data_IF_814451971984
#
_entry.id   IF_814451971984
#
_cell.length_a   1.000
_cell.length_b   1.000
_cell.length_c   1.000
_cell.angle_alpha   90.00
_cell.angle_beta   90.00
_cell.angle_gamma   90.00
#
_symmetry.space_group_name_H-M   'P 1'
#
loop_
_entity.id
_entity.type
_entity.pdbx_description
1 polymer ?
#
# COMPACT_ATOMS: atom_id res chain seq x y z
N UNK A 1 -57.23 -17.24 -12.38
CA UNK A 1 -56.66 -16.78 -13.64
C UNK A 1 -55.20 -17.44 -13.27
N UNK A 2 -54.87 -18.41 -14.76
CA UNK A 2 -53.89 -19.13 -14.77
C UNK A 2 -52.82 -18.48 -15.72
N UNK A 3 -51.83 -17.99 -14.93
CA UNK A 3 -50.34 -17.56 -15.68
C UNK A 3 -49.78 -18.18 -16.30
N UNK A 4 -49.93 -18.62 -18.01
CA UNK A 4 -48.77 -19.61 -18.69
C UNK A 4 -47.52 -18.99 -19.08
N UNK A 5 -46.67 -19.91 -18.50
CA UNK A 5 -45.11 -19.39 -18.76
C UNK A 5 -44.47 -20.64 -20.00
N UNK A 6 -43.93 -19.86 -20.67
CA UNK A 6 -43.23 -21.20 -21.89
C UNK A 6 -42.06 -21.35 -21.42
N UNK A 7 -41.72 -22.46 -21.18
CA UNK A 7 -40.37 -23.41 -20.84
C UNK A 7 -39.31 -23.06 -22.10
N UNK A 8 -37.66 -22.07 -21.94
CA UNK A 8 -37.26 -22.15 -22.89
C UNK A 8 -36.02 -23.17 -22.82
N UNK A 9 -35.75 -23.88 -24.08
CA UNK A 9 -34.68 -24.92 -24.32
C UNK A 9 -33.54 -24.52 -24.25
N UNK A 10 -32.75 -25.46 -23.16
CA UNK A 10 -31.27 -25.01 -22.93
C UNK A 10 -30.63 -26.31 -23.73
N UNK A 11 -29.96 -26.16 -24.89
CA UNK A 11 -29.11 -26.80 -25.52
C UNK A 11 -27.96 -27.26 -25.13
N UNK A 12 -27.62 -28.35 -24.85
CA UNK A 12 -26.15 -28.93 -23.66
C UNK A 12 -25.34 -29.35 -25.19
N UNK A 13 -24.30 -28.49 -24.85
CA UNK A 13 -23.11 -29.26 -26.06
C UNK A 13 -22.16 -29.86 -25.30
N UNK A 14 -22.02 -31.50 -26.05
CA UNK A 14 -21.75 -32.84 -25.19
C UNK A 14 -19.63 -32.27 -25.48
N UNK A 15 -19.06 -32.57 -24.62
CA UNK A 15 -17.21 -32.87 -24.52
C UNK A 15 -17.33 -34.28 -24.68
N UNK A 16 -16.77 -34.70 -25.63
CA UNK A 16 -16.45 -36.01 -25.75
C UNK A 16 -15.07 -36.33 -25.47
N UNK A 17 -14.84 -36.99 -24.36
CA UNK A 17 -13.94 -37.62 -23.43
C UNK A 17 -13.38 -38.91 -23.89
N UNK A 18 -11.90 -38.77 -24.74
CA UNK A 18 -11.46 -40.23 -25.02
C UNK A 18 -10.62 -40.77 -23.86
N UNK A 19 -10.99 -41.87 -23.36
CA UNK A 19 -10.29 -42.86 -22.91
C UNK A 19 -9.00 -43.03 -23.07
N UNK A 20 -8.22 -43.10 -22.34
CA UNK A 20 -6.58 -43.38 -22.22
C UNK A 20 -6.96 -45.35 -22.04
N UNK A 21 -6.36 -46.10 -22.58
CA UNK A 21 -6.00 -47.27 -22.23
C UNK A 21 -5.11 -47.48 -21.24
N UNK A 22 -5.53 -48.37 -20.38
CA UNK A 22 -4.13 -49.18 -19.37
C UNK A 22 -3.36 -50.82 -20.30
N UNK A 23 -2.18 -50.28 -20.37
CA UNK A 23 -1.17 -51.50 -20.25
C UNK A 23 -0.08 -51.59 -19.20
N UNK A 24 -0.23 -52.52 -18.63
CA UNK A 24 1.17 -52.99 -18.43
C UNK A 24 2.47 -52.84 -18.85
N UNK A 25 3.25 -53.06 -17.73
CA UNK A 25 4.37 -53.82 -17.14
C UNK A 25 5.63 -53.38 -16.53
N UNK A 26 5.50 -54.31 -15.53
CA UNK A 26 7.50 -54.33 -14.74
C UNK A 26 8.58 -53.49 -15.04
N UNK A 27 8.89 -53.13 -13.40
CA UNK A 27 10.03 -52.83 -13.20
C UNK A 27 11.36 -53.50 -14.19
N UNK A 28 12.32 -52.45 -14.31
CA UNK A 28 13.83 -52.48 -14.47
C UNK A 28 14.46 -51.54 -14.92
N UNK A 29 15.25 -51.07 -13.79
CA UNK A 29 16.55 -50.21 -13.66
C UNK A 29 17.47 -49.44 -14.66
N UNK A 30 17.62 -48.61 -15.10
CA UNK A 30 18.31 -47.21 -15.69
C UNK A 30 18.43 -46.08 -14.79
N UNK A 31 19.63 -45.45 -14.37
CA UNK A 31 19.83 -44.18 -13.95
C UNK A 31 20.42 -43.57 -15.29
N UNK A 32 19.28 -43.13 -15.59
CA UNK A 32 19.49 -41.88 -17.05
C UNK A 32 19.33 -40.58 -16.46
N UNK A 33 20.98 -40.06 -16.70
CA UNK A 33 21.60 -38.69 -16.53
C UNK A 33 20.32 -37.90 -17.43
N UNK A 34 19.15 -37.37 -17.00
CA UNK A 34 18.32 -36.71 -17.72
C UNK A 34 19.06 -35.29 -17.95
N UNK A 35 19.81 -35.03 -18.95
CA UNK A 35 19.79 -33.51 -18.56
C UNK A 35 18.51 -32.74 -18.56
N UNK A 36 18.32 -32.17 -17.62
CA UNK A 36 16.89 -30.97 -17.76
C UNK A 36 17.21 -29.50 -18.24
N UNK A 37 16.68 -29.73 -19.68
CA UNK A 37 16.95 -28.94 -20.45
C UNK A 37 16.05 -27.80 -19.46
N UNK A 38 15.95 -26.63 -18.63
CA UNK A 38 15.26 -25.94 -17.92
C UNK A 38 15.42 -25.03 -19.07
N UNK A 39 13.98 -24.43 -19.61
CA UNK A 39 13.19 -23.44 -20.22
C UNK A 39 13.82 -22.26 -19.55
N UNK A 40 14.30 -21.20 -20.35
CA UNK A 40 15.18 -19.42 -19.46
C UNK A 40 14.00 -19.40 -19.47
N UNK A 41 13.34 -18.65 -17.90
CA UNK A 41 12.31 -18.30 -17.74
C UNK A 41 12.92 -16.77 -17.04
N UNK A 42 12.85 -15.84 -18.18
CA UNK A 42 13.72 -14.60 -18.14
C UNK A 42 13.11 -13.69 -17.50
N UNK A 43 12.26 -14.16 -16.62
CA UNK A 43 11.65 -13.09 -15.39
C UNK A 43 12.78 -12.54 -14.44
N UNK A 44 13.29 -11.21 -14.54
CA UNK A 44 14.37 -11.07 -13.29
C UNK A 44 13.62 -11.16 -12.14
N UNK A 45 14.73 -12.03 -11.00
CA UNK A 45 13.70 -12.01 -9.75
C UNK A 45 13.98 -10.32 -9.51
N UNK A 46 12.56 -9.90 -8.64
CA UNK A 46 13.11 -8.40 -8.13
C UNK A 46 13.83 -7.98 -7.54
N UNK A 47 15.02 -7.30 -7.35
CA UNK A 47 16.24 -7.06 -7.36
C UNK A 47 15.82 -5.90 -6.07
N UNK A 48 15.79 -6.15 -4.98
CA UNK A 48 15.18 -5.28 -3.82
C UNK A 48 16.02 -4.10 -4.37
N UNK A 49 15.61 -3.06 -4.39
CA UNK A 49 16.98 -1.90 -4.53
C UNK A 49 17.21 -1.39 -3.18
N UNK A 50 18.68 -0.78 -3.47
CA UNK A 50 19.33 -0.66 -1.73
C UNK A 50 18.88 0.49 -1.00
N UNK A 51 18.68 -0.12 0.86
CA UNK A 51 17.95 0.27 1.82
C UNK A 51 18.73 1.88 1.44
N UNK A 52 20.60 2.21 1.07
CA UNK A 52 20.89 3.48 1.29
C UNK A 52 20.56 4.67 0.54
N UNK A 53 19.04 4.32 -0.24
CA UNK A 53 18.11 5.29 -1.08
C UNK A 53 17.40 5.36 -0.16
N UNK A 54 16.66 5.31 0.94
CA UNK A 54 15.87 5.21 1.99
C UNK A 54 15.96 6.30 2.61
N UNK A 55 14.76 7.07 2.89
CA UNK A 55 14.61 8.25 3.98
C UNK A 55 13.65 7.84 4.90
N UNK A 56 13.71 8.29 6.27
CA UNK A 56 12.87 7.86 7.38
C UNK A 56 11.40 8.58 6.78
N UNK A 57 10.25 7.81 6.94
CA UNK A 57 9.09 8.85 6.94
C UNK A 57 8.39 9.14 8.46
N UNK A 58 8.71 10.23 8.83
CA UNK A 58 8.68 11.20 10.19
C UNK A 58 7.13 11.23 10.16
N UNK A 59 6.86 10.70 11.80
CA UNK A 59 5.83 11.27 12.17
C UNK A 59 6.16 12.57 13.55
N UNK A 60 4.61 13.38 12.80
CA UNK A 60 4.72 14.87 13.72
C UNK A 60 3.26 14.60 14.52
N UNK A 61 3.12 14.92 15.72
CA UNK A 61 2.18 14.76 16.55
C UNK A 61 1.91 16.28 17.18
N UNK A 62 0.85 16.97 17.38
CA UNK A 62 0.36 18.02 17.80
C UNK A 62 -0.87 17.99 19.04
N UNK A 63 -1.08 17.48 19.96
CA UNK A 63 -1.60 17.37 20.71
C UNK A 63 -3.14 18.04 21.28
N UNK A 64 -2.96 19.53 21.11
CA UNK A 64 -3.59 20.37 21.11
C UNK A 64 -4.51 20.71 19.89
N UNK A 65 -3.93 20.12 18.54
CA UNK A 65 -4.85 19.93 17.41
C UNK A 65 -5.31 18.31 17.29
N UNK A 66 -4.61 17.50 17.89
CA UNK A 66 -5.28 16.29 18.04
C UNK A 66 -4.99 15.90 15.62
N UNK A 67 -3.91 16.26 16.04
CA UNK A 67 -3.27 16.31 14.51
C UNK A 67 -1.72 15.29 14.25
N UNK A 68 -1.80 14.70 13.81
CA UNK A 68 -0.87 13.46 12.77
C UNK A 68 -0.34 14.31 11.61
N UNK A 69 1.07 14.36 11.00
CA UNK A 69 1.60 15.61 10.27
C UNK A 69 3.03 14.24 10.04
N UNK A 70 2.85 13.70 8.56
CA UNK A 70 3.79 13.08 8.24
C UNK A 70 5.00 13.60 7.29
N UNK A 71 5.90 13.75 7.15
CA UNK A 71 6.76 13.95 6.06
C UNK A 71 8.31 13.42 6.14
N UNK A 72 9.31 13.50 4.58
CA UNK A 72 10.37 13.24 5.01
C UNK A 72 11.40 14.13 4.63
N UNK A 73 11.13 15.47 4.24
CA UNK A 73 11.84 16.72 4.40
C UNK A 73 12.08 17.00 5.38
N UNK A 74 13.52 17.10 6.05
CA UNK A 74 14.05 18.17 7.11
C UNK A 74 13.66 19.66 7.94
N UNK A 75 13.36 20.37 7.06
CA UNK A 75 13.07 21.45 6.74
C UNK A 75 11.15 21.66 7.33
N UNK A 76 10.58 20.92 6.26
CA UNK A 76 8.97 20.85 6.82
C UNK A 76 9.16 20.40 7.83
N UNK A 77 9.09 19.60 8.62
CA UNK A 77 9.26 18.76 9.97
C UNK A 77 9.89 19.85 10.81
N UNK A 78 11.24 20.52 10.63
CA UNK A 78 11.07 21.57 11.37
C UNK A 78 10.82 23.12 11.64
N UNK A 79 9.91 23.46 10.50
CA UNK A 79 8.80 24.15 10.41
C UNK A 79 7.62 23.81 11.21
N UNK A 80 7.36 22.33 11.06
CA UNK A 80 5.66 22.12 11.87
C UNK A 80 6.71 21.97 13.43
N UNK A 81 8.14 21.96 13.77
CA UNK A 81 8.08 21.63 15.22
C UNK A 81 8.09 23.68 16.03
N UNK A 82 8.25 24.51 14.79
CA UNK A 82 8.03 25.68 15.59
C UNK A 82 6.17 25.68 15.52
N UNK A 83 5.22 24.73 15.09
CA UNK A 83 3.81 25.11 15.47
C UNK A 83 3.59 24.02 16.12
N UNK A 84 4.61 23.91 17.29
CA UNK A 84 4.07 22.80 18.61
C UNK A 84 3.77 21.34 18.57
N UNK A 85 4.15 21.15 16.95
CA UNK A 85 3.94 19.39 16.46
C UNK A 85 5.77 18.71 17.54
N UNK A 86 5.37 17.90 17.83
CA UNK A 86 6.43 16.95 18.36
C UNK A 86 6.90 16.10 17.71
N UNK A 87 8.02 15.75 17.26
CA UNK A 87 8.50 14.45 16.59
C UNK A 87 7.93 13.20 17.29
N UNK A 88 7.94 12.17 16.84
CA UNK A 88 7.64 10.53 17.25
C UNK A 88 8.61 10.05 16.37
N UNK A 89 8.85 8.73 16.69
CA UNK A 89 9.47 7.13 16.27
C UNK A 89 9.09 7.76 14.64
N UNK A 90 9.87 7.29 13.63
CA UNK A 90 9.75 6.96 12.11
C UNK A 90 8.73 6.16 12.14
N UNK A 91 7.59 6.07 11.20
CA UNK A 91 7.46 4.95 10.54
C UNK A 91 7.35 4.49 9.42
N UNK A 92 9.03 3.90 9.74
CA UNK A 92 9.54 2.82 8.57
C UNK A 92 10.32 3.93 7.71
N UNK A 93 10.74 3.91 6.36
CA UNK A 93 11.44 4.43 5.52
C UNK A 93 11.12 3.87 4.31
N UNK A 94 11.09 5.17 3.15
CA UNK A 94 10.41 5.07 1.85
C UNK A 94 12.02 5.66 1.34
N UNK A 95 11.49 5.27 -0.10
CA UNK A 95 12.65 5.55 -1.11
C UNK A 95 12.68 6.93 -1.55
N UNK A 96 13.66 8.02 -1.41
CA UNK A 96 13.65 8.95 -1.81
C UNK A 96 13.45 9.24 -3.44
N UNK A 97 13.91 8.57 -4.47
CA UNK A 97 13.32 8.72 -5.81
C UNK A 97 12.84 7.55 -6.04
N UNK A 98 11.97 7.58 -6.91
CA UNK A 98 10.93 6.34 -7.73
C UNK A 98 12.42 4.91 -8.07
N UNK A 99 11.72 3.84 -7.58
CA UNK A 99 12.81 2.95 -7.89
C UNK A 99 11.86 2.00 -8.32
N UNK A 100 12.32 1.05 -9.71
CA UNK A 100 11.78 -0.18 -10.03
C UNK A 100 10.32 -1.05 -9.06
N UNK A 101 9.22 -0.99 -9.16
CA UNK A 101 8.19 -1.66 -8.24
C UNK A 101 8.03 -0.83 -7.26
N UNK A 102 8.60 0.32 -7.36
CA UNK A 102 7.56 1.52 -5.91
C UNK A 102 6.73 1.76 -6.71
N UNK A 103 5.57 2.86 -5.82
CA UNK A 103 4.45 3.91 -6.04
C UNK A 103 4.58 4.59 -5.01
N UNK A 104 4.67 5.83 -5.22
CA UNK A 104 4.30 7.07 -5.01
C UNK A 104 3.78 7.06 -4.02
N UNK A 105 4.47 7.39 -2.79
CA UNK A 105 3.08 8.03 -1.58
C UNK A 105 2.90 9.60 -1.42
N UNK A 106 1.52 9.63 -1.96
CA UNK A 106 1.04 10.91 -2.42
C UNK A 106 0.43 11.72 -1.14
N UNK A 107 0.69 12.88 -0.83
CA UNK A 107 0.10 13.81 0.37
C UNK A 107 -0.87 14.83 -0.47
N UNK A 108 -2.07 14.94 0.15
CA UNK A 108 -2.70 16.26 0.10
C UNK A 108 -3.40 16.82 1.51
N UNK A 109 -3.88 17.57 1.70
CA UNK A 109 -4.65 18.49 2.93
C UNK A 109 -6.05 18.12 2.36
N UNK A 110 -6.89 17.70 2.92
CA UNK A 110 -8.32 17.45 3.73
C UNK A 110 -8.55 18.88 4.28
N UNK A 111 -9.54 19.91 3.94
CA UNK A 111 -9.99 20.54 4.85
C UNK A 111 -11.45 20.74 4.44
N UNK A 112 -11.92 20.50 5.65
CA UNK A 112 -13.89 20.04 5.68
C UNK A 112 -14.49 21.76 6.20
N UNK A 113 -13.84 22.52 5.93
CA UNK A 113 -14.33 24.05 6.44
C UNK A 113 -14.50 24.20 7.74
N UNK A 114 -13.92 23.80 8.33
CA UNK A 114 -13.09 23.79 9.74
C UNK A 114 -11.58 24.37 10.06
N UNK A 115 -11.39 24.84 11.34
CA UNK A 115 -9.71 25.34 11.19
C UNK A 115 -9.07 24.20 11.09
N UNK A 116 -9.13 22.51 11.58
CA UNK A 116 -8.75 21.78 11.35
C UNK A 116 -8.35 20.99 9.75
N UNK A 117 -7.13 20.21 9.73
CA UNK A 117 -6.38 20.02 8.39
C UNK A 117 -6.24 19.02 8.56
N UNK A 118 -6.62 18.07 8.23
CA UNK A 118 -6.02 16.66 7.96
C UNK A 118 -5.33 16.09 7.01
N UNK A 119 -3.95 15.62 7.37
CA UNK A 119 -3.03 15.37 6.14
C UNK A 119 -3.15 13.96 5.14
N UNK A 120 -3.70 13.55 4.47
CA UNK A 120 -3.99 12.36 3.26
C UNK A 120 -2.86 12.24 3.12
N UNK A 121 -2.49 10.87 3.17
CA UNK A 121 -1.33 10.16 2.15
C UNK A 121 -2.35 8.85 1.53
N UNK A 122 -1.41 8.36 0.72
CA UNK A 122 -2.07 7.30 0.05
C UNK A 122 -0.86 6.76 -1.28
N UNK A 123 -1.15 5.52 -1.71
CA UNK A 123 -0.46 4.84 -2.39
C UNK A 123 -1.26 4.25 -3.54
N UNK A 124 -2.48 4.56 -3.48
CA UNK A 124 -3.75 4.49 -4.99
C UNK A 124 -3.55 5.84 -5.35
N UNK A 125 -3.43 5.70 -6.81
CA UNK A 125 -3.04 7.18 -7.70
C UNK A 125 -4.66 6.97 -7.77
N UNK A 126 -5.58 6.03 -8.20
CA UNK A 126 -7.16 7.09 -8.54
C UNK A 126 -7.79 7.26 -6.84
N UNK A 127 -7.41 6.68 -5.93
CA UNK A 127 -8.17 7.49 -4.50
C UNK A 127 -6.97 8.74 -4.36
N UNK A 128 -5.80 8.94 -4.87
CA UNK A 128 -5.48 10.29 -4.64
C UNK A 128 -6.15 11.56 -5.61
N UNK A 129 -6.51 10.48 -6.82
CA UNK A 129 -7.14 11.63 -8.05
C UNK A 129 -8.59 12.21 -7.33
N UNK A 130 -9.51 11.14 -7.11
CA UNK A 130 -10.45 11.53 -6.49
C UNK A 130 -10.77 12.32 -5.24
N UNK A 131 -9.54 12.20 -4.49
CA UNK A 131 -9.36 13.35 -3.13
C UNK A 131 -8.98 15.06 -3.70
N UNK A 132 -8.24 15.03 -4.92
CA UNK A 132 -7.64 16.38 -5.47
C UNK A 132 -9.27 16.30 -6.28
N UNK A 133 -9.94 15.69 -6.85
CA UNK A 133 -11.43 16.18 -7.41
C UNK A 133 -12.19 16.51 -6.53
N UNK A 134 -12.61 16.37 -5.39
CA UNK A 134 -13.00 16.31 -4.13
C UNK A 134 -12.83 17.82 -3.69
N UNK A 135 -11.48 18.95 -3.57
CA UNK A 135 -11.24 19.40 -3.04
C UNK A 135 -9.19 19.48 -2.66
N UNK A 136 -9.32 18.32 -2.24
CA UNK A 136 -7.92 18.21 -1.29
C UNK A 136 -6.77 18.93 -2.26
N UNK A 137 -6.24 19.81 -0.97
CA UNK A 137 -5.39 20.41 -1.12
C UNK A 137 -3.86 20.16 -1.52
N UNK A 138 -3.35 20.02 -3.25
CA UNK A 138 -1.90 19.24 -2.95
C UNK A 138 -0.78 20.36 -2.76
N UNK A 139 -0.24 19.84 -1.38
CA UNK A 139 0.96 20.90 -1.32
C UNK A 139 2.05 19.81 -1.70
N UNK A 140 2.76 20.60 -2.61
CA UNK A 140 4.41 19.52 -2.76
C UNK A 140 5.01 19.52 -2.14
N UNK A 141 5.69 18.73 -1.72
CA UNK A 141 7.17 19.08 -0.33
C UNK A 141 8.31 19.50 -1.69
N UNK A 142 8.32 20.63 -0.95
CA UNK A 142 9.54 21.41 -2.24
C UNK A 142 10.70 20.80 -2.33
N UNK A 143 11.22 20.15 -1.39
CA UNK A 143 12.77 19.17 -1.67
C UNK A 143 12.78 17.88 -1.23
N UNK A 144 11.41 16.87 -1.13
CA UNK A 144 11.43 15.38 -1.72
C UNK A 144 11.83 15.55 -3.53
N UNK A 145 12.87 15.59 -3.57
CA UNK A 145 14.04 14.37 -4.79
C UNK A 145 13.07 14.53 -6.07
N UNK A 146 12.12 15.49 -6.49
CA UNK A 146 11.26 15.22 -7.76
C UNK A 146 9.87 14.85 -7.35
N UNK A 147 9.48 13.98 -6.27
CA UNK A 147 8.04 14.03 -6.08
C UNK A 147 6.93 15.03 -5.69
N UNK A 148 6.36 15.52 -7.02
CA UNK A 148 5.77 16.72 -7.85
C UNK A 148 4.67 17.03 -6.64
N UNK A 149 3.96 15.35 -6.14
CA UNK A 149 2.94 15.21 -5.28
C UNK A 149 3.18 14.64 -4.01
N UNK A 150 3.99 14.11 -3.29
CA UNK A 150 4.00 13.12 -2.89
C UNK A 150 5.33 13.70 -1.69
N UNK A 151 5.69 12.40 -0.52
CA UNK A 151 6.51 12.20 0.37
C UNK A 151 7.24 11.49 0.46
N UNK A 152 7.51 10.71 -0.73
CA UNK A 152 8.00 9.63 -0.95
C UNK A 152 7.26 8.42 -2.05
N UNK A 153 8.63 6.89 -1.91
CA UNK A 153 7.90 6.22 -2.83
C UNK A 153 8.18 4.72 -1.78
N UNK A 154 7.15 3.63 -2.18
CA UNK A 154 6.81 2.30 -1.42
C UNK A 154 6.39 1.67 -1.84
N UNK A 155 6.68 0.08 -1.33
CA UNK A 155 6.24 -0.75 -2.13
C UNK A 155 4.60 -1.03 -2.17
N UNK A 156 3.90 -1.56 -3.41
CA UNK A 156 2.44 -1.62 -3.47
C UNK A 156 2.27 -2.87 -2.85
N UNK A 157 3.47 -4.16 -2.32
CA UNK A 157 3.21 -5.06 -1.90
C UNK A 157 4.19 -5.72 -1.02
N UNK A 158 4.01 -6.68 -0.11
CA UNK A 158 4.92 -7.07 0.81
C UNK A 158 6.10 -7.68 0.12
N UNK A 159 7.15 -6.94 -0.33
CA UNK A 159 8.68 -7.04 -0.89
C UNK A 159 9.93 -6.58 -0.07
N UNK A 160 11.16 -7.57 -0.58
CA UNK A 160 12.31 -6.70 0.41
C UNK A 160 11.91 -6.66 1.65
N UNK A 161 11.55 -7.42 2.75
CA UNK A 161 11.69 -7.53 4.02
C UNK A 161 10.57 -6.17 4.68
N UNK A 162 9.93 -5.44 3.53
CA UNK A 162 8.97 -4.05 3.79
C UNK A 162 7.66 -4.63 4.38
N UNK A 163 7.77 -3.65 5.56
CA UNK A 163 6.33 -3.90 6.22
C UNK A 163 5.33 -2.89 6.32
N UNK A 164 4.09 -3.41 6.65
CA UNK A 164 2.65 -2.77 6.09
C UNK A 164 2.89 -1.44 6.76
N UNK A 165 2.67 -0.69 5.91
CA UNK A 165 1.63 0.93 6.91
C UNK A 165 0.52 0.88 6.77
N UNK A 166 -0.27 0.62 7.69
CA UNK A 166 -1.54 0.78 8.22
C UNK A 166 -1.95 2.17 8.10
N UNK A 167 -3.38 2.24 7.84
CA UNK A 167 -4.17 3.49 8.04
C UNK A 167 -4.94 3.16 8.39
N UNK A 168 -5.62 4.35 9.30
CA UNK A 168 -6.74 4.32 10.27
C UNK A 168 -6.98 5.82 10.13
N UNK A 169 -8.35 5.97 10.40
CA UNK A 169 -9.05 6.93 10.19
C UNK A 169 -10.27 7.48 11.42
N UNK A 170 -10.33 8.96 12.17
CA UNK A 170 -11.27 9.11 12.85
C UNK A 170 -11.78 10.40 12.02
N UNK A 171 -13.22 9.97 12.42
CA UNK A 171 -14.33 10.99 12.18
C UNK A 171 -14.32 11.89 13.14
N UNK A 172 -14.53 11.67 13.97
CA UNK A 172 -14.57 12.60 15.75
C UNK A 172 -13.29 13.52 15.89
N UNK A 173 -11.97 12.64 15.23
CA UNK A 173 -11.22 13.66 15.14
C UNK A 173 -10.82 14.33 13.71
N UNK A 174 -11.13 14.26 12.93
CA UNK A 174 -10.58 13.95 11.50
C UNK A 174 -9.26 14.33 11.60
N UNK A 175 -8.58 13.05 11.52
CA UNK A 175 -7.46 12.75 11.56
C UNK A 175 -7.19 11.62 10.37
N UNK A 176 -6.10 11.27 9.81
CA UNK A 176 -5.81 9.99 9.54
C UNK A 176 -4.20 9.77 10.36
N UNK A 177 -4.29 8.14 10.44
CA UNK A 177 -3.23 7.87 11.23
C UNK A 177 -2.88 6.74 10.74
N UNK A 178 -1.06 6.63 10.65
CA UNK A 178 -0.42 5.78 9.76
C UNK A 178 0.30 5.42 10.78
N UNK A 179 1.06 3.76 10.83
CA UNK A 179 1.49 3.18 11.72
C UNK A 179 2.13 2.49 11.14
N UNK A 180 3.39 1.40 11.48
CA UNK A 180 3.92 0.18 10.81
C UNK A 180 3.81 -0.93 11.78
N UNK A 181 3.16 -0.33 13.46
CA UNK A 181 3.16 -0.94 14.80
C UNK A 181 1.47 -1.74 14.60
N UNK A 182 1.49 -3.37 14.44
CA UNK A 182 0.50 -3.69 14.77
C UNK A 182 -0.17 -3.55 15.91
N UNK A 183 0.07 -3.16 16.73
CA UNK A 183 -0.14 -3.54 18.44
C UNK A 183 -0.51 -1.86 18.75
N UNK A 184 -0.15 -0.46 18.16
CA UNK A 184 -0.77 0.83 17.81
C UNK A 184 -1.86 0.80 17.19
N UNK A 185 -1.96 0.09 16.10
CA UNK A 185 -3.24 -0.15 15.07
C UNK A 185 -4.04 -0.97 15.71
N UNK A 186 -4.00 -2.28 16.43
CA UNK A 186 -4.73 -2.99 17.27
C UNK A 186 -5.70 -1.80 18.72
N UNK A 187 -4.47 -1.21 19.00
CA UNK A 187 -4.95 -0.12 20.31
C UNK A 187 -6.05 0.76 19.87
N UNK A 188 -5.83 1.15 18.90
CA UNK A 188 -6.55 2.64 18.31
C UNK A 188 -7.83 1.78 17.82
N UNK A 189 -7.90 0.87 17.14
CA UNK A 189 -9.12 0.19 16.85
C UNK A 189 -10.08 -0.42 18.10
N UNK A 190 -9.48 -0.92 19.10
CA UNK A 190 -10.19 -1.31 20.65
C UNK A 190 -10.47 -0.46 21.42
N UNK A 191 -9.71 0.88 20.81
CA UNK A 191 -10.61 2.04 22.04
C UNK A 191 -11.56 2.62 20.98
N UNK A 192 -12.01 2.67 19.75
CA UNK A 192 -13.23 2.41 18.65
C UNK A 192 -12.64 4.49 18.29
N UNK A 193 -11.60 4.93 18.98
CA UNK A 193 -11.85 6.14 18.39
C UNK A 193 -11.61 6.16 16.73
N UNK A 194 -10.69 5.16 16.16
CA UNK A 194 -9.83 5.02 14.79
C UNK A 194 -10.59 4.04 13.91
N UNK A 195 -11.12 3.68 13.35
CA UNK A 195 -11.46 2.95 12.42
C UNK A 195 -10.37 2.18 10.97
N UNK A 196 -10.35 1.33 11.07
CA UNK A 196 -9.27 0.48 9.99
C UNK A 196 -9.78 0.95 8.87
N UNK A 197 -8.56 1.34 7.69
CA UNK A 197 -8.71 1.55 6.58
C UNK A 197 -8.07 0.74 5.92
N UNK A 198 -6.76 0.29 6.21
CA UNK A 198 -6.10 -1.12 5.70
C UNK A 198 -5.04 -0.72 5.76
N UNK A 199 -4.05 -1.16 4.41
CA UNK A 199 -2.75 -1.19 4.36
C UNK A 199 -2.90 -0.08 3.24
N UNK A 200 -2.13 1.36 3.47
CA UNK A 200 -1.32 2.43 2.41
C UNK A 200 -0.23 1.78 1.48
N UNK A 201 0.31 0.62 2.25
CA UNK A 201 1.56 0.43 1.56
C UNK A 201 2.40 -0.51 2.36
N UNK A 202 3.67 -0.59 1.65
CA UNK A 202 4.78 -1.60 2.45
C UNK A 202 6.01 -0.73 2.46
N UNK A 203 6.55 -0.20 3.64
CA UNK A 203 7.55 1.14 4.02
C UNK A 203 8.62 -0.58 4.70
N UNK A 204 10.54 0.05 4.04
CA UNK A 204 10.79 -0.72 4.81
C UNK A 204 11.09 -0.42 6.14
N UNK A 205 11.67 -1.07 7.02
CA UNK A 205 11.42 -0.84 8.83
C UNK A 205 12.88 -0.12 9.38
N UNK A 206 12.80 0.88 10.06
CA UNK A 206 13.52 1.36 10.80
C UNK A 206 15.13 0.39 11.32
#
# INVERSE_FOLDING_TARGET
>A
MQLNIPLVSFIALAFTAVAANATTNTSSSVVSTKTVTYCPTTTPVPVCPPLTQTIPLRRMWNGDLTSHFYSTYGLEVAQFGTQGYSEEPPQGRVYATQVDGTVPLWRCNLNQGTPQIDYFYTADAAEFQAQVAGGCQVMPDPAAAGISQGIGYLHPRPQCNAVPLYRLYSSARFDHFYTINETERQNNINTGLYADQGITGYVIPN
#
